data_IF_108786626902
#
_entry.id   IF_108786626902
#
_cell.length_a   1.000
_cell.length_b   1.000
_cell.length_c   1.000
_cell.angle_alpha   90.00
_cell.angle_beta   90.00
_cell.angle_gamma   90.00
#
_symmetry.space_group_name_H-M   'P 1'
#
loop_
_entity.id
_entity.type
_entity.pdbx_description
1 polymer ?
#
# COMPACT_ATOMS: atom_id res chain seq x y z
N UNK A 1 12.32 10.30 -1.92
CA UNK A 1 12.30 9.13 -2.71
C UNK A 1 12.01 10.53 -4.18
N UNK A 2 13.30 10.38 -5.10
CA UNK A 2 13.32 11.24 -6.23
C UNK A 2 14.42 10.63 -7.35
N UNK A 3 14.21 10.78 -8.66
CA UNK A 3 15.28 10.01 -9.48
C UNK A 3 14.44 8.23 -9.57
N UNK A 4 15.13 7.54 -10.18
CA UNK A 4 15.50 6.27 -10.35
C UNK A 4 16.82 5.40 -9.96
N UNK A 5 18.00 6.23 -9.31
CA UNK A 5 19.03 5.86 -9.11
C UNK A 5 19.14 4.33 -7.56
N UNK A 6 17.95 5.09 -7.01
CA UNK A 6 17.64 4.67 -5.71
C UNK A 6 16.84 3.21 -5.50
N UNK A 7 16.38 2.73 -7.10
CA UNK A 7 15.65 1.65 -7.01
C UNK A 7 16.24 0.38 -7.15
N UNK A 8 15.88 -0.36 -6.04
CA UNK A 8 16.43 -1.86 -6.49
C UNK A 8 15.40 -2.67 -7.56
N UNK A 9 15.64 -3.97 -7.94
CA UNK A 9 15.29 -4.95 -8.85
C UNK A 9 14.08 -5.51 -8.24
N UNK A 10 12.29 -5.71 -8.83
CA UNK A 10 12.82 -5.56 -9.97
C UNK A 10 12.41 -3.75 -11.09
N UNK A 11 12.19 -2.78 -9.94
CA UNK A 11 12.21 -1.47 -10.54
C UNK A 11 13.04 -1.11 -11.44
N UNK A 12 14.30 -1.32 -11.23
CA UNK A 12 15.88 -0.81 -11.38
C UNK A 12 15.38 -0.84 -13.14
N UNK A 13 15.17 -2.31 -13.60
CA UNK A 13 14.91 -2.71 -14.69
C UNK A 13 13.40 -2.48 -15.01
N UNK A 14 12.57 -2.16 -14.85
CA UNK A 14 11.01 -2.18 -15.28
C UNK A 14 10.97 -0.95 -16.26
N UNK A 15 10.04 -1.70 -17.24
CA UNK A 15 9.31 -0.39 -18.41
C UNK A 15 8.41 0.50 -17.81
N UNK A 16 7.95 0.24 -16.28
CA UNK A 16 7.38 1.20 -16.04
C UNK A 16 7.78 2.11 -14.64
N UNK A 17 9.22 2.07 -14.80
CA UNK A 17 9.46 2.98 -13.55
C UNK A 17 9.70 4.52 -13.50
N UNK A 18 9.19 4.80 -14.78
CA UNK A 18 9.20 6.32 -14.77
C UNK A 18 7.57 6.87 -15.17
N UNK A 19 6.81 5.69 -14.96
CA UNK A 19 5.53 5.87 -14.76
C UNK A 19 4.96 5.80 -13.09
N UNK A 20 5.03 5.10 -12.33
CA UNK A 20 4.69 4.71 -11.03
C UNK A 20 5.99 4.94 -10.14
N UNK A 21 7.00 5.12 -10.91
CA UNK A 21 7.67 5.51 -10.00
C UNK A 21 8.36 5.23 -8.46
N UNK A 22 7.84 3.27 -9.07
CA UNK A 22 8.42 2.06 -8.15
C UNK A 22 7.14 2.18 -6.86
N UNK A 23 5.99 2.74 -7.24
CA UNK A 23 4.99 2.70 -5.93
C UNK A 23 5.47 3.56 -4.55
N UNK A 24 4.47 3.20 -3.72
CA UNK A 24 3.99 3.99 -2.47
C UNK A 24 5.26 3.23 -1.61
N UNK A 25 6.36 4.81 -1.27
CA UNK A 25 7.55 4.12 -0.36
C UNK A 25 7.00 4.27 1.10
N UNK A 26 5.67 4.74 1.77
CA UNK A 26 5.19 4.52 3.20
C UNK A 26 4.76 2.96 3.01
N UNK A 27 4.16 2.47 2.22
CA UNK A 27 3.97 1.32 2.40
C UNK A 27 4.76 0.47 2.02
N UNK A 28 5.78 0.58 1.07
CA UNK A 28 6.87 -0.66 1.24
C UNK A 28 7.69 -0.60 2.84
N UNK A 29 7.69 0.48 3.24
CA UNK A 29 8.39 0.78 4.76
C UNK A 29 7.03 0.17 5.73
N UNK A 30 6.26 0.06 5.73
CA UNK A 30 5.71 -0.17 7.01
C UNK A 30 5.47 -2.09 6.64
N UNK A 31 5.43 -2.18 5.08
CA UNK A 31 5.33 -4.05 5.07
C UNK A 31 6.42 -4.43 5.37
N UNK A 32 7.97 -4.41 4.61
CA UNK A 32 8.57 -5.08 4.27
C UNK A 32 9.71 -4.46 5.18
N UNK A 33 9.92 -3.37 5.74
CA UNK A 33 11.25 -2.80 6.70
C UNK A 33 12.27 -1.81 5.86
N UNK A 34 11.66 -1.95 4.69
CA UNK A 34 12.92 -1.61 3.62
C UNK A 34 12.55 -0.10 2.80
N UNK A 35 12.46 1.22 3.23
CA UNK A 35 11.84 2.15 2.28
C UNK A 35 12.23 2.29 0.73
N UNK A 36 13.15 1.52 0.19
CA UNK A 36 13.49 1.15 -1.08
C UNK A 36 13.37 0.19 -1.71
N UNK A 37 12.40 -0.67 -0.92
CA UNK A 37 11.80 -2.06 -1.37
C UNK A 37 11.31 -1.61 -2.54
N UNK A 38 10.67 -2.49 -3.30
CA UNK A 38 9.45 -2.46 -4.27
C UNK A 38 8.15 -2.81 -3.37
N UNK A 39 7.25 -1.67 -3.66
CA UNK A 39 5.75 -1.30 -3.21
C UNK A 39 5.31 -3.09 -3.50
N UNK A 40 4.91 -3.62 -2.36
CA UNK A 40 4.16 -5.07 -2.32
C UNK A 40 3.05 -5.17 -3.20
N UNK A 41 2.22 -3.87 -3.13
CA UNK A 41 1.26 -3.30 -4.35
C UNK A 41 1.49 -4.27 -5.70
N UNK A 42 3.02 -3.96 -6.53
CA UNK A 42 3.26 -4.52 -7.05
C UNK A 42 2.91 -6.28 -7.67
N UNK A 43 2.54 -6.55 -8.44
CA UNK A 43 2.70 -7.97 -8.88
C UNK A 43 3.81 -8.48 -8.65
N UNK A 44 5.14 -7.68 -9.27
CA UNK A 44 6.05 -8.24 -9.22
C UNK A 44 7.20 -7.71 -8.29
N UNK A 45 6.89 -7.46 -7.27
CA UNK A 45 7.30 -7.23 -5.54
C UNK A 45 7.87 -8.75 -5.50
N UNK A 46 8.50 -9.36 -4.63
CA UNK A 46 8.94 -10.55 -4.26
C UNK A 46 8.69 -10.32 -3.34
N UNK A 47 7.79 -9.09 -2.41
CA UNK A 47 7.16 -9.60 -1.21
C UNK A 47 5.59 -8.95 -0.95
N UNK A 48 5.09 -9.23 -2.49
CA UNK A 48 3.49 -9.34 -3.08
C UNK A 48 2.79 -10.22 -1.82
N UNK A 49 3.43 -11.32 -1.65
CA UNK A 49 2.55 -11.71 -1.01
C UNK A 49 1.95 -11.11 0.47
N UNK A 50 2.75 -10.16 1.22
CA UNK A 50 2.41 -9.22 2.49
C UNK A 50 1.36 -8.13 2.05
N UNK A 51 1.00 -7.94 0.90
CA UNK A 51 -0.19 -7.20 0.83
C UNK A 51 -1.28 -8.10 0.55
N UNK A 52 -1.13 -9.25 0.17
CA UNK A 52 -1.78 -10.26 -0.18
C UNK A 52 -2.90 -10.68 1.26
N UNK A 53 -1.78 -10.66 2.18
CA UNK A 53 -2.35 -10.99 3.47
C UNK A 53 -3.02 -10.23 4.23
N UNK A 54 -2.19 -8.85 4.17
CA UNK A 54 -3.16 -7.64 4.92
C UNK A 54 -4.30 -7.16 4.26
N UNK A 55 -4.46 -7.62 2.87
CA UNK A 55 -6.22 -7.37 2.68
C UNK A 55 -6.95 -8.69 2.48
N UNK A 56 -6.46 -9.83 2.89
CA UNK A 56 -6.97 -10.76 3.53
C UNK A 56 -8.02 -10.51 5.10
N UNK A 57 -6.87 -10.58 5.46
CA UNK A 57 -7.10 -9.76 7.18
C UNK A 57 -8.22 -8.48 6.82
N UNK A 58 -7.78 -7.58 6.15
CA UNK A 58 -9.17 -5.78 6.29
C UNK A 58 -10.09 -6.93 5.57
N UNK A 59 -10.41 -8.08 4.95
CA UNK A 59 -11.95 -8.20 4.11
C UNK A 59 -12.10 -9.20 5.30
N UNK A 60 -11.79 -10.06 6.31
CA UNK A 60 -11.87 -10.60 7.22
C UNK A 60 -12.32 -9.92 8.91
N UNK A 61 -12.21 -8.79 8.67
CA UNK A 61 -12.80 -7.70 9.55
C UNK A 61 -14.49 -7.27 9.98
N UNK A 62 -14.68 -7.84 10.61
CA UNK A 62 -16.16 -7.66 11.24
C UNK A 62 -16.70 -6.74 12.01
N UNK A 63 -15.69 -5.57 12.20
CA UNK A 63 -16.23 -4.19 12.78
C UNK A 63 -17.19 -3.41 12.23
N UNK A 64 -18.13 -3.54 12.86
CA UNK A 64 -19.01 -2.17 12.51
C UNK A 64 -19.03 -0.86 12.02
N UNK A 65 -19.39 0.05 11.12
CA UNK A 65 -19.02 1.67 11.36
C UNK A 65 -18.89 1.88 12.66
N UNK A 66 -19.77 1.58 13.28
CA UNK A 66 -20.02 2.45 14.52
C UNK A 66 -18.85 1.69 15.76
N UNK A 67 -18.15 0.85 15.21
CA UNK A 67 -16.66 0.16 16.00
C UNK A 67 -15.58 1.20 15.80
N UNK A 68 -15.94 2.12 14.47
CA UNK A 68 -14.63 2.80 13.71
C UNK A 68 -14.32 4.18 14.33
N UNK A 69 -13.51 4.46 14.35
CA UNK A 69 -13.09 6.05 14.80
C UNK A 69 -13.20 6.98 13.76
N UNK A 70 -14.32 7.97 13.44
CA UNK A 70 -13.81 8.58 12.17
C UNK A 70 -12.96 10.13 11.94
N UNK A 71 -12.06 9.85 11.36
CA UNK A 71 -10.89 10.51 11.00
C UNK A 71 -11.80 11.97 10.63
N UNK A 72 -12.93 12.01 10.11
CA UNK A 72 -14.09 13.57 9.95
C UNK A 72 -15.14 12.78 10.07
N UNK A 73 -15.52 13.50 11.18
CA UNK A 73 -17.07 13.05 11.68
C UNK A 73 -17.87 13.21 10.40
N UNK A 74 -18.34 14.42 9.96
CA UNK A 74 -19.34 15.08 8.83
C UNK A 74 -19.10 14.38 7.62
N UNK A 75 -17.36 14.22 7.30
CA UNK A 75 -17.96 13.39 5.68
C UNK A 75 -17.54 11.92 5.53
N UNK A 76 -17.03 11.38 6.75
CA UNK A 76 -17.13 9.91 6.83
C UNK A 76 -18.29 9.81 7.16
N UNK A 77 -19.30 10.39 7.29
CA UNK A 77 -21.18 10.19 7.65
C UNK A 77 -22.29 10.00 6.38
N UNK A 78 -21.78 10.78 5.55
CA UNK A 78 -21.95 10.70 3.77
C UNK A 78 -22.04 9.19 3.44
N UNK A 79 -20.80 8.02 3.43
CA UNK A 79 -20.55 7.50 3.23
C UNK A 79 -21.06 6.06 3.76
N UNK A 80 -20.85 6.23 5.16
CA UNK A 80 -20.88 5.33 6.65
C UNK A 80 -22.58 5.47 6.32
N UNK A 81 -23.24 5.52 5.34
CA UNK A 81 -25.21 5.34 6.25
C UNK A 81 -25.71 3.97 6.83
N UNK A 82 -25.94 3.96 7.86
CA UNK A 82 -26.77 2.96 7.94
C UNK A 82 -28.24 2.57 7.33
#
# INVERSE_FOLDING_TARGET
>A
YRGDDWMQEPCRSCDERHQDVGGCRCQAYILTGDPAATDPVCDLSPDHHLIEAARIEAAADSRTPEALTPRNARESQVFCRA
#
